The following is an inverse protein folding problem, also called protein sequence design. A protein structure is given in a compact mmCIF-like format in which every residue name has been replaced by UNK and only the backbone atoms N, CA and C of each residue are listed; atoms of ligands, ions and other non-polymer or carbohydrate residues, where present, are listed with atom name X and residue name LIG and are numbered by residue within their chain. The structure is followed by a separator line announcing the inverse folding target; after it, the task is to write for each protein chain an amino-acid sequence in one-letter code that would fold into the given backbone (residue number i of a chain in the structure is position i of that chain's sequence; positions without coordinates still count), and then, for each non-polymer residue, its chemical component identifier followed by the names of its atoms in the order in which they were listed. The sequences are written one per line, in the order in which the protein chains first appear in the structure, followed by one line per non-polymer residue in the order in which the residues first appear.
data_IF_886750683260
#
_entry.id   IF_886750683260
#
_cell.length_a   1.000
_cell.length_b   1.000
_cell.length_c   1.000
_cell.angle_alpha   90.00
_cell.angle_beta   90.00
_cell.angle_gamma   90.00
#
_symmetry.space_group_name_H-M   'P 1'
#
loop_
_entity.id
_entity.type
_entity.pdbx_description
1 polymer ?
#
# COMPACT_ATOMS: atom_id res chain seq x y z
N UNK A 1 -24.56 1.19 17.43
CA UNK A 1 -23.42 0.92 16.72
C UNK A 1 -22.44 -0.12 17.10
N UNK A 2 -22.67 -1.27 16.90
CA UNK A 2 -21.89 -2.15 17.49
C UNK A 2 -20.82 -2.80 16.50
N UNK A 3 -19.35 -3.64 17.05
CA UNK A 3 -18.59 -3.88 16.35
C UNK A 3 -18.89 -4.92 15.22
N UNK A 4 -18.43 -3.83 13.86
CA UNK A 4 -18.46 -4.63 12.42
C UNK A 4 -17.61 -5.89 12.61
N UNK A 5 -17.48 -6.71 12.23
CA UNK A 5 -16.69 -8.04 11.65
C UNK A 5 -15.27 -7.47 10.73
N UNK A 6 -14.09 -7.74 10.63
CA UNK A 6 -13.49 -6.82 9.94
C UNK A 6 -12.58 -8.11 9.20
N UNK A 7 -12.11 -8.23 8.39
CA UNK A 7 -10.79 -9.19 7.90
C UNK A 7 -9.61 -8.24 7.53
N UNK A 8 -8.73 -8.94 8.31
CA UNK A 8 -7.08 -7.97 8.28
C UNK A 8 -6.54 -9.37 6.90
N UNK A 9 -6.12 -8.94 6.46
CA UNK A 9 -5.32 -9.40 5.11
C UNK A 9 -3.96 -8.88 5.40
N UNK A 10 -2.63 -9.76 6.17
CA UNK A 10 -1.46 -9.34 6.35
C UNK A 10 -0.59 -9.70 5.01
N UNK A 11 -0.57 -9.03 4.01
CA UNK A 11 0.43 -9.89 2.53
C UNK A 11 1.74 -9.28 2.73
N UNK A 12 3.05 -9.97 2.36
CA UNK A 12 4.36 -9.75 1.96
C UNK A 12 4.93 -10.39 1.07
N UNK A 13 5.71 -10.38 0.44
CA UNK A 13 7.02 -11.56 0.13
C UNK A 13 7.77 -12.21 0.96
N UNK A 14 8.02 -13.32 0.97
CA UNK A 14 8.42 -14.11 1.68
C UNK A 14 10.27 -13.32 1.00
N UNK A 15 11.38 -13.82 2.35
CA UNK A 15 12.04 -12.82 2.42
C UNK A 15 13.40 -13.33 1.51
N UNK A 16 14.50 -12.72 1.36
CA UNK A 16 15.30 -12.63 0.75
C UNK A 16 16.29 -14.42 0.88
N UNK A 17 16.13 -15.28 -0.15
CA UNK A 17 16.93 -16.29 -0.69
C UNK A 17 16.25 -17.74 -0.87
N UNK A 18 15.10 -17.59 -0.94
CA UNK A 18 14.35 -18.78 -1.35
C UNK A 18 12.90 -18.55 -2.17
N UNK A 19 13.42 -18.71 -3.38
CA UNK A 19 11.95 -18.61 -4.30
C UNK A 19 11.37 -17.69 -4.74
N UNK A 20 12.26 -16.53 -5.70
CA UNK A 20 11.17 -15.34 -6.25
C UNK A 20 11.12 -14.27 -5.44
N UNK A 21 11.89 -13.25 -5.54
CA UNK A 21 11.88 -11.86 -4.99
C UNK A 21 10.23 -11.23 -4.97
N UNK A 22 10.38 -10.00 -4.61
CA UNK A 22 9.10 -9.01 -5.37
C UNK A 22 9.28 -8.59 -6.61
N UNK A 23 8.52 -8.76 -7.08
CA UNK A 23 8.55 -7.95 -9.08
C UNK A 23 7.28 -7.34 -8.58
N UNK A 24 7.83 -6.00 -9.56
CA UNK A 24 6.59 -5.22 -10.01
C UNK A 24 6.28 -4.84 -11.13
N UNK A 25 5.41 -5.39 -11.62
CA UNK A 25 5.17 -5.80 -13.25
C UNK A 25 4.34 -4.53 -13.44
N UNK A 26 4.88 -4.16 -15.25
CA UNK A 26 3.77 -3.24 -15.80
C UNK A 26 2.18 -3.76 -15.98
N UNK A 27 1.28 -2.56 -15.16
CA UNK A 27 -0.28 -3.33 -15.04
C UNK A 27 -1.01 -2.38 -16.10
N UNK A 28 -1.83 -2.76 -17.39
CA UNK A 28 -2.07 -1.55 -18.32
C UNK A 28 -3.59 -1.12 -17.24
N UNK A 29 -4.45 -1.87 -16.41
CA UNK A 29 -5.20 -1.40 -15.78
C UNK A 29 -4.99 -0.49 -14.15
N UNK A 30 -4.07 -1.10 -13.62
CA UNK A 30 -3.19 -0.23 -12.90
C UNK A 30 -2.56 1.36 -12.94
N UNK A 31 -2.12 1.26 -14.57
CA UNK A 31 -1.82 2.89 -14.91
C UNK A 31 -2.53 3.67 -14.98
N UNK A 32 -3.83 2.74 -15.26
CA UNK A 32 -5.32 4.48 -15.53
C UNK A 32 -5.35 5.11 -13.93
N UNK A 33 -5.09 4.14 -13.26
CA UNK A 33 -4.65 5.00 -11.75
C UNK A 33 -3.59 5.40 -11.30
N UNK A 34 -2.79 5.42 -11.69
CA UNK A 34 -1.15 6.09 -11.01
C UNK A 34 -0.51 4.53 -10.38
N UNK A 35 -0.87 3.58 -10.32
CA UNK A 35 -0.58 2.60 -9.90
C UNK A 35 -0.03 1.84 -10.18
N UNK A 36 0.92 1.62 -11.22
CA UNK A 36 1.72 1.11 -12.26
C UNK A 36 2.97 1.65 -12.44
N UNK A 37 3.72 0.57 -12.71
CA UNK A 37 5.58 1.34 -13.14
C UNK A 37 5.69 1.29 -15.00
N UNK A 38 6.21 2.11 -14.79
CA UNK A 38 6.85 2.03 -16.25
C UNK A 38 7.72 1.20 -16.92
N UNK A 39 7.98 0.29 -16.14
CA UNK A 39 9.04 -0.48 -16.22
C UNK A 39 8.97 -1.97 -15.11
N UNK A 40 8.86 -2.65 -15.65
CA UNK A 40 8.99 -3.73 -14.47
C UNK A 40 10.37 -4.03 -13.89
N UNK A 41 10.17 -4.70 -12.38
CA UNK A 41 11.50 -4.52 -11.91
C UNK A 41 11.13 -5.08 -10.33
N UNK A 42 12.40 -5.63 -9.90
CA UNK A 42 12.62 -6.50 -8.39
C UNK A 42 12.94 -5.32 -7.26
N UNK A 43 13.10 -4.08 -8.06
CA UNK A 43 13.44 -3.08 -6.99
C UNK A 43 12.42 -1.90 -6.42
N UNK A 44 12.33 -2.13 -5.12
CA UNK A 44 11.32 -1.22 -4.82
C UNK A 44 11.48 -0.01 -4.58
N UNK A 45 12.79 0.45 -4.81
CA UNK A 45 13.39 2.01 -4.94
C UNK A 45 12.91 2.46 -6.34
N UNK A 46 13.48 1.58 -7.67
CA UNK A 46 12.73 1.98 -8.53
C UNK A 46 11.26 2.04 -9.08
N UNK A 47 10.45 1.04 -8.41
CA UNK A 47 8.83 1.10 -8.43
C UNK A 47 8.40 2.33 -7.75
N UNK A 48 8.27 2.61 -6.59
CA UNK A 48 7.75 3.55 -6.19
C UNK A 48 8.49 5.00 -6.08
N UNK A 49 9.84 5.35 -6.84
CA UNK A 49 10.86 6.08 -7.14
C UNK A 49 9.63 7.31 -7.14
N UNK A 50 8.48 7.79 -7.81
CA UNK A 50 7.99 8.93 -7.95
C UNK A 50 6.63 9.10 -6.73
N UNK A 51 6.67 8.24 -5.98
CA UNK A 51 6.06 7.94 -4.90
C UNK A 51 7.10 8.95 -3.97
N UNK A 52 8.20 8.56 -3.49
CA UNK A 52 9.61 8.92 -3.04
C UNK A 52 9.65 10.07 -3.42
N UNK A 53 9.93 11.14 -4.58
CA UNK A 53 10.12 12.04 -4.86
C UNK A 53 9.27 13.09 -3.75
N UNK A 54 8.07 12.92 -4.07
CA UNK A 54 7.38 13.78 -3.05
C UNK A 54 7.23 13.29 -1.97
N UNK A 55 7.36 12.47 -1.03
CA UNK A 55 7.09 12.06 0.44
C UNK A 55 8.68 12.32 1.17
N UNK A 56 9.02 12.74 2.65
CA UNK A 56 10.11 13.00 3.41
C UNK A 56 10.41 11.61 3.54
N UNK A 57 11.62 11.18 3.53
CA UNK A 57 12.24 10.11 4.09
C UNK A 57 11.62 9.33 4.95
N UNK A 58 11.78 8.03 5.25
CA UNK A 58 10.51 7.75 6.14
C UNK A 58 11.62 7.00 7.27
N UNK A 59 11.41 7.64 8.36
CA UNK A 59 11.76 7.49 9.85
C UNK A 59 11.62 6.55 10.78
N UNK A 60 12.19 5.38 11.73
CA UNK A 60 11.39 4.52 12.70
C UNK A 60 11.28 5.69 13.55
N UNK A 61 10.02 5.53 14.47
CA UNK A 61 8.85 6.63 15.07
C UNK A 61 7.83 5.76 16.17
N UNK A 62 7.80 5.54 16.73
CA UNK A 62 6.88 5.20 17.57
C UNK A 62 5.99 5.82 17.73
N UNK A 63 4.51 4.89 17.62
CA UNK A 63 3.23 5.39 17.22
C UNK A 63 2.88 6.35 18.27
N UNK A 64 2.10 7.27 17.92
CA UNK A 64 1.35 8.03 18.60
C UNK A 64 -0.11 8.08 18.15
N UNK A 65 -0.84 8.53 19.20
CA UNK A 65 -2.16 8.97 18.94
C UNK A 65 -2.75 9.63 17.67
N UNK A 66 -3.24 9.52 16.86
CA UNK A 66 -3.89 10.48 15.64
C UNK A 66 -2.86 9.81 14.57
N UNK A 67 -1.97 9.12 14.99
CA UNK A 67 -1.50 8.20 13.41
C UNK A 67 -2.24 7.84 12.61
N UNK A 68 -3.06 6.87 12.83
CA UNK A 68 -4.45 6.12 12.53
C UNK A 68 -5.36 7.07 12.56
N UNK A 69 -6.67 6.82 11.27
CA UNK A 69 -7.50 7.50 11.19
C UNK A 69 -8.32 7.11 12.70
N UNK A 70 -9.52 8.23 13.04
CA UNK A 70 -10.44 7.85 13.77
C UNK A 70 -11.08 6.38 13.41
N UNK A 71 -11.32 5.49 14.81
CA UNK A 71 -11.91 3.92 14.31
C UNK A 71 -13.64 4.36 14.05
N UNK A 72 -14.11 5.29 14.69
CA UNK A 72 -15.21 6.26 13.25
C UNK A 72 -15.37 7.02 12.40
N UNK A 73 -14.27 7.01 12.02
CA UNK A 73 -14.39 7.61 10.95
C UNK A 73 -14.82 7.01 9.39
N UNK A 74 -15.64 7.51 8.72
CA UNK A 74 -16.48 7.05 7.50
C UNK A 74 -15.92 7.68 6.51
N UNK A 75 -15.72 6.17 5.92
CA UNK A 75 -14.85 6.36 4.50
C UNK A 75 -15.38 6.62 3.59
N UNK A 76 -15.05 7.41 1.95
CA UNK A 76 -15.91 7.92 1.30
C UNK A 76 -16.41 6.73 0.39
N UNK A 77 -15.68 5.44 0.80
CA UNK A 77 -15.70 4.30 -0.22
C UNK A 77 -16.88 3.50 0.46
N UNK A 78 -17.51 3.88 1.43
CA UNK A 78 -18.27 3.40 2.66
C UNK A 78 -19.92 2.85 1.36
N UNK A 79 -20.26 3.64 0.91
CA UNK A 79 -21.19 3.86 -0.10
C UNK A 79 -21.75 2.66 -1.10
N UNK A 80 -20.69 1.99 -1.99
CA UNK A 80 -20.47 1.81 -2.90
C UNK A 80 -21.24 0.44 -3.40
N UNK A 81 -21.93 -0.03 -2.27
CA UNK A 81 -22.81 -1.35 -1.61
C UNK A 81 -24.38 -0.88 -2.55
N UNK A 82 -25.02 0.35 -2.47
CA UNK A 82 -26.60 1.06 -2.97
C UNK A 82 -26.76 1.12 -4.38
#
# INVERSE_FOLDING_TARGET
NGPQPAVVLAVGARGRGVGGGVVYPVSEVAARYGASVERETTTSTEAYAKAHAGLPRSKWVTYREGFLPDPNWDPPWRNWET
#
